data_IF_409010172302
#
_entry.id   IF_409010172302
#
_cell.length_a   1.000
_cell.length_b   1.000
_cell.length_c   1.000
_cell.angle_alpha   90.00
_cell.angle_beta   90.00
_cell.angle_gamma   90.00
#
_symmetry.space_group_name_H-M   'P 1'
#
loop_
_entity.id
_entity.type
_entity.pdbx_description
1 polymer ?
#
# COMPACT_ATOMS: atom_id res chain seq x y z
N UNK A 1 21.31 3.88 -5.44
CA UNK A 1 20.18 5.15 -4.07
C UNK A 1 18.68 5.62 -5.07
N UNK A 2 17.80 4.86 -4.60
CA UNK A 2 16.36 5.27 -4.86
C UNK A 2 15.93 5.97 -4.45
N UNK A 3 15.29 7.34 -5.53
CA UNK A 3 14.43 8.73 -4.96
C UNK A 3 13.50 8.36 -3.94
N UNK A 4 13.97 8.85 -2.91
CA UNK A 4 12.86 9.37 -2.01
C UNK A 4 11.89 10.56 -2.03
N UNK A 5 10.80 11.01 -1.31
CA UNK A 5 9.89 12.49 -1.38
C UNK A 5 9.69 12.58 0.04
N UNK A 6 10.03 13.45 0.78
CA UNK A 6 9.97 13.67 2.11
C UNK A 6 8.43 14.82 1.52
N UNK A 7 7.39 14.75 2.73
CA UNK A 7 6.53 15.77 2.38
C UNK A 7 5.72 15.63 4.03
N UNK A 8 5.29 16.83 4.38
CA UNK A 8 4.85 17.23 5.79
C UNK A 8 3.39 18.00 5.34
N UNK A 9 2.37 18.15 6.57
CA UNK A 9 1.45 19.09 6.24
C UNK A 9 1.13 19.62 7.57
N UNK A 10 1.31 21.03 7.41
CA UNK A 10 0.80 21.85 9.01
C UNK A 10 -0.18 22.87 8.42
N UNK A 11 -1.51 22.45 9.39
CA UNK A 11 -2.52 23.68 8.80
C UNK A 11 -2.42 24.75 10.49
N UNK A 12 -2.25 25.83 9.98
CA UNK A 12 -1.73 27.18 10.96
C UNK A 12 -0.79 26.45 12.07
N UNK A 13 -1.42 26.26 13.03
CA UNK A 13 -0.12 26.06 14.05
C UNK A 13 -0.64 24.54 14.04
N UNK A 14 -1.46 23.21 13.52
CA UNK A 14 -1.55 22.33 13.91
C UNK A 14 -0.91 21.39 12.92
N UNK A 15 -0.20 20.71 13.69
CA UNK A 15 0.98 19.33 12.44
C UNK A 15 -0.82 18.36 11.86
N UNK A 16 -0.89 18.11 10.65
CA UNK A 16 -1.14 17.41 9.70
C UNK A 16 -0.31 16.11 9.73
N UNK A 17 1.09 15.71 9.67
CA UNK A 17 1.43 14.79 9.68
C UNK A 17 2.94 14.66 8.86
N UNK A 18 3.54 13.36 8.60
CA UNK A 18 4.70 13.62 7.40
C UNK A 18 4.76 12.59 7.22
N UNK A 19 5.42 11.86 5.73
CA UNK A 19 5.60 11.08 5.54
C UNK A 19 6.91 11.06 4.24
N UNK A 20 7.56 9.89 4.70
CA UNK A 20 8.27 9.48 3.86
C UNK A 20 8.51 8.44 2.63
N UNK A 21 8.04 8.84 0.99
CA UNK A 21 7.36 8.18 0.22
C UNK A 21 8.61 7.29 -0.56
N UNK A 22 9.30 6.19 -0.75
CA UNK A 22 9.63 5.65 -1.48
C UNK A 22 9.22 5.58 -3.06
N UNK A 23 9.82 4.93 -3.73
CA UNK A 23 9.56 4.45 -5.31
C UNK A 23 8.34 3.41 -5.35
N UNK A 24 7.45 3.48 -6.78
CA UNK A 24 6.83 2.95 -7.10
C UNK A 24 6.40 2.65 -7.91
N UNK A 25 5.44 1.20 -8.42
CA UNK A 25 6.02 0.83 -9.54
C UNK A 25 6.12 1.31 -11.39
N UNK A 26 6.54 1.32 -12.09
CA UNK A 26 6.80 2.08 -13.27
C UNK A 26 5.15 2.14 -14.26
N UNK A 27 4.98 2.73 -14.69
CA UNK A 27 3.81 2.85 -16.18
C UNK A 27 3.51 1.55 -16.44
N UNK A 28 2.19 0.80 -16.43
CA UNK A 28 1.60 -0.04 -16.77
C UNK A 28 0.11 -0.36 -16.81
N UNK A 29 -0.66 -0.54 -17.61
CA UNK A 29 -2.35 -1.26 -17.88
C UNK A 29 -2.75 -1.32 -15.89
N UNK A 30 -2.12 -2.24 -15.69
CA UNK A 30 -2.63 -2.77 -14.25
C UNK A 30 -1.91 -2.20 -12.94
N UNK A 31 -2.27 -1.16 -12.06
CA UNK A 31 -1.72 -1.00 -10.99
C UNK A 31 -1.85 -1.53 -9.78
N UNK A 32 -1.23 -2.06 -8.53
CA UNK A 32 -1.77 -2.82 -7.80
C UNK A 32 -1.11 -1.92 -6.29
N UNK A 33 -1.66 -1.72 -5.17
CA UNK A 33 -1.47 -0.60 -4.15
C UNK A 33 -2.06 -1.46 -3.27
N UNK A 34 -1.27 -2.32 -2.36
CA UNK A 34 -1.18 -3.37 -1.30
C UNK A 34 -1.77 -2.18 0.10
N UNK A 35 -2.75 -3.13 0.77
CA UNK A 35 -3.09 -2.29 2.12
C UNK A 35 -3.19 -0.90 2.34
N UNK A 36 -3.95 -0.15 1.82
CA UNK A 36 -4.51 1.37 1.65
C UNK A 36 -5.21 0.85 3.02
N UNK A 37 -4.78 1.58 4.28
CA UNK A 37 -5.73 1.91 5.73
C UNK A 37 -6.37 2.90 5.62
N UNK A 38 -8.16 2.72 5.44
CA UNK A 38 -9.32 3.51 5.42
C UNK A 38 -9.56 3.41 7.13
N UNK A 39 -9.67 4.12 7.53
CA UNK A 39 -10.19 4.62 9.15
C UNK A 39 -10.50 5.92 9.27
N UNK A 40 -10.93 6.04 10.40
CA UNK A 40 -11.66 7.03 10.89
C UNK A 40 -12.37 7.80 10.52
N UNK A 41 -13.40 6.90 9.24
CA UNK A 41 -13.84 7.81 8.40
C UNK A 41 -14.63 9.06 8.78
N UNK A 42 -15.70 8.05 9.87
CA UNK A 42 -16.71 9.39 10.69
C UNK A 42 -15.57 10.57 11.02
N UNK A 43 -14.68 10.82 12.01
CA UNK A 43 -13.53 12.14 11.78
C UNK A 43 -13.34 12.39 11.29
N UNK A 44 -12.69 12.08 9.96
CA UNK A 44 -12.50 12.89 8.45
C UNK A 44 -14.02 13.45 8.27
N UNK A 45 -14.85 12.83 8.41
CA UNK A 45 -16.05 13.28 7.56
C UNK A 45 -16.76 14.44 8.23
N UNK A 46 -16.25 14.36 9.52
CA UNK A 46 -16.68 15.79 10.55
C UNK A 46 -15.93 16.88 10.11
N UNK A 47 -14.28 16.27 9.96
CA UNK A 47 -13.29 17.67 9.74
C UNK A 47 -13.64 17.83 8.51
N UNK A 48 -13.68 17.00 7.37
CA UNK A 48 -13.65 17.54 5.98
C UNK A 48 -14.62 18.82 5.66
N UNK A 49 -15.49 19.02 6.73
CA UNK A 49 -16.45 19.83 6.32
C UNK A 49 -15.94 21.58 6.06
N UNK A 50 -14.63 20.97 6.79
CA UNK A 50 -13.57 22.49 6.83
C UNK A 50 -12.47 22.46 5.17
N UNK A 51 -12.56 23.42 4.61
CA UNK A 51 -11.71 23.53 3.52
C UNK A 51 -10.04 23.29 3.86
N UNK A 52 -9.93 23.81 4.76
CA UNK A 52 -8.02 23.47 5.26
C UNK A 52 -8.43 21.81 5.89
N UNK A 53 -8.84 21.34 5.81
CA UNK A 53 -8.68 19.66 5.79
C UNK A 53 -9.37 18.86 4.62
N UNK A 54 -9.69 19.48 3.69
CA UNK A 54 -9.68 18.77 2.61
C UNK A 54 -9.27 17.52 1.73
N UNK A 55 -7.68 17.42 2.30
CA UNK A 55 -6.83 16.54 1.79
C UNK A 55 -7.05 15.20 3.32
N UNK A 56 -8.05 15.30 4.18
CA UNK A 56 -8.00 14.40 4.70
C UNK A 56 -9.02 12.98 4.93
N UNK A 57 -9.62 12.79 3.45
CA UNK A 57 -10.38 11.81 2.76
C UNK A 57 -9.32 11.20 1.88
N UNK A 58 -9.67 9.90 1.75
CA UNK A 58 -8.35 8.85 1.04
C UNK A 58 -9.17 9.04 -0.36
N UNK A 59 -7.68 9.23 -1.39
CA UNK A 59 -7.83 9.50 -2.57
C UNK A 59 -6.71 8.66 -3.33
N UNK A 60 -6.94 8.35 -4.50
CA UNK A 60 -5.89 7.80 -5.69
C UNK A 60 -5.61 9.39 -6.67
N UNK A 61 -4.28 9.02 -6.39
CA UNK A 61 -3.44 9.99 -7.39
C UNK A 61 -3.06 9.09 -8.46
N UNK A 62 -3.24 9.39 -9.51
CA UNK A 62 -2.66 8.67 -10.72
C UNK A 62 -1.98 9.83 -11.78
N UNK A 63 -0.65 9.18 -12.41
CA UNK A 63 -0.21 9.85 -13.41
C UNK A 63 -0.10 9.26 -14.78
N UNK A 64 -0.39 9.58 -16.03
CA UNK A 64 -0.93 9.54 -17.36
C UNK A 64 0.24 9.73 -18.26
N UNK A 65 1.52 8.97 -18.25
CA UNK A 65 2.67 9.51 -19.31
C UNK A 65 2.19 9.92 -20.98
N UNK A 66 1.42 9.10 -21.28
CA UNK A 66 1.52 9.52 -22.38
C UNK A 66 0.22 10.96 -22.60
N UNK A 67 -0.25 11.08 -23.91
CA UNK A 67 -1.17 12.44 -24.32
C UNK A 67 -2.30 12.00 -24.60
N UNK A 68 -2.86 10.72 -24.62
CA UNK A 68 -4.07 10.43 -24.16
C UNK A 68 -4.90 10.19 -23.37
N UNK A 69 -6.06 10.46 -23.22
CA UNK A 69 -6.99 10.09 -21.97
C UNK A 69 -6.91 8.94 -21.91
N UNK A 70 -7.14 8.52 -19.88
CA UNK A 70 -6.76 7.09 -19.25
C UNK A 70 -8.13 7.12 -19.12
N UNK A 71 -9.03 5.50 -19.23
CA UNK A 71 -10.16 5.32 -18.55
C UNK A 71 -10.11 4.27 -17.65
N UNK A 72 -9.84 4.59 -16.71
CA UNK A 72 -9.44 3.97 -15.54
C UNK A 72 -10.78 3.15 -14.44
N UNK A 73 -10.56 1.59 -14.34
CA UNK A 73 -11.52 0.73 -13.33
C UNK A 73 -10.98 0.53 -12.17
N UNK A 74 -11.41 1.02 -10.87
CA UNK A 74 -10.95 0.92 -9.72
C UNK A 74 -11.25 0.24 -8.75
N UNK A 75 -10.46 -1.29 -8.44
CA UNK A 75 -11.56 -1.79 -7.79
C UNK A 75 -10.98 -2.00 -6.59
N UNK A 76 -11.63 -1.73 -5.23
CA UNK A 76 -10.83 -1.90 -3.76
C UNK A 76 -11.77 -3.16 -3.07
N UNK A 77 -10.68 -3.80 -2.99
CA UNK A 77 -11.10 -4.81 -2.04
C UNK A 77 -10.81 -5.35 -0.77
N UNK A 78 -11.42 -4.71 0.13
CA UNK A 78 -11.04 -5.62 1.77
C UNK A 78 -10.56 -6.49 1.85
N UNK A 79 -9.77 -6.26 3.12
CA UNK A 79 -8.92 -7.71 3.74
C UNK A 79 -9.80 -8.37 4.16
N UNK A 80 -10.94 -7.69 5.08
CA UNK A 80 -12.29 -8.99 5.67
C UNK A 80 -12.71 -9.66 4.42
N UNK A 81 -12.75 -10.73 4.64
CA UNK A 81 -13.47 -11.77 4.10
C UNK A 81 -15.15 -11.31 3.77
N UNK A 82 -15.65 -11.87 2.86
CA UNK A 82 -17.37 -11.06 2.88
C UNK A 82 -17.55 -10.14 2.90
N UNK A 83 -16.76 -9.01 2.87
CA UNK A 83 -16.84 -7.55 2.54
C UNK A 83 -16.98 -7.46 0.96
N UNK A 84 -18.18 -7.15 0.32
CA UNK A 84 -18.13 -6.69 -1.19
C UNK A 84 -17.45 -5.68 -1.85
N UNK A 85 -16.99 -6.47 -3.05
CA UNK A 85 -15.48 -5.18 -4.02
C UNK A 85 -16.58 -3.95 -3.85
N UNK A 86 -15.66 -2.44 -3.88
CA UNK A 86 -16.17 -1.63 -4.37
C UNK A 86 -15.62 -1.49 -5.43
N UNK A 87 -15.84 -1.31 -6.76
CA UNK A 87 -15.48 -0.55 -8.30
C UNK A 87 -15.98 0.94 -8.50
N UNK A 88 -15.11 1.76 -9.30
CA UNK A 88 -15.63 2.93 -9.25
C UNK A 88 -14.75 2.86 -11.14
N UNK A 89 -15.22 4.17 -11.76
CA UNK A 89 -14.48 3.98 -13.16
C UNK A 89 -14.33 5.95 -12.83
N UNK A 90 -12.82 6.44 -13.45
CA UNK A 90 -12.71 7.55 -13.55
C UNK A 90 -11.88 7.89 -14.85
N UNK A 91 -11.94 9.00 -15.20
CA UNK A 91 -11.38 9.47 -16.49
C UNK A 91 -10.18 10.27 -15.85
N UNK A 92 -8.73 10.00 -16.47
CA UNK A 92 -7.47 10.52 -16.29
C UNK A 92 -7.19 11.05 -17.61
N UNK A 93 -6.34 12.58 -17.13
CA UNK A 93 -6.14 13.09 -18.99
C UNK A 93 -4.59 13.01 -18.99
N UNK A 94 -4.33 12.48 -20.20
CA UNK A 94 -2.92 12.41 -20.52
C UNK A 94 -1.81 13.50 -19.78
N UNK A 95 -0.57 13.35 -19.61
CA UNK A 95 0.38 13.59 -19.02
C UNK A 95 0.62 14.92 -18.02
N UNK A 96 -0.40 14.59 -17.39
CA UNK A 96 -0.84 15.38 -15.94
C UNK A 96 -0.80 13.78 -14.50
N UNK A 97 -0.64 14.60 -13.19
CA UNK A 97 -1.26 13.67 -12.43
C UNK A 97 -2.64 14.10 -12.06
N UNK A 98 -3.69 13.62 -11.73
CA UNK A 98 -5.01 13.73 -11.29
C UNK A 98 -5.21 12.93 -9.78
N UNK A 99 -5.71 13.65 -8.92
CA UNK A 99 -6.10 12.84 -7.89
C UNK A 99 -7.53 12.48 -7.80
N UNK A 100 -8.50 11.45 -7.39
CA UNK A 100 -9.60 11.08 -7.40
C UNK A 100 -10.05 10.56 -6.13
N UNK A 101 -10.65 11.00 -5.85
CA UNK A 101 -11.61 11.00 -4.47
C UNK A 101 -11.94 9.26 -4.56
N UNK A 102 -11.66 8.26 -3.16
CA UNK A 102 -12.37 7.33 -2.75
C UNK A 102 -13.99 7.06 -2.83
N UNK A 103 -14.45 6.24 -3.12
CA UNK A 103 -15.92 6.35 -3.05
C UNK A 103 -16.18 5.97 -1.30
N UNK A 104 -17.19 6.28 -0.97
CA UNK A 104 -17.66 5.58 0.38
C UNK A 104 -17.12 4.48 1.25
N UNK A 105 -16.27 4.19 1.80
CA UNK A 105 -15.79 3.16 2.20
C UNK A 105 -16.15 2.48 4.02
N UNK A 106 -16.16 1.80 4.06
CA UNK A 106 -15.98 1.59 5.70
C UNK A 106 -14.46 1.45 6.13
N UNK A 107 -14.37 1.46 7.73
CA UNK A 107 -13.18 1.50 7.92
C UNK A 107 -12.37 0.09 7.74
N UNK A 108 -11.58 -0.17 7.63
CA UNK A 108 -10.86 -1.23 7.04
C UNK A 108 -9.74 -0.91 6.50
N UNK A 109 -8.36 -2.14 5.79
CA UNK A 109 -7.36 -2.38 5.16
C UNK A 109 -7.78 -2.77 3.64
N UNK A 110 -7.59 -2.01 2.57
CA UNK A 110 -8.00 -2.42 1.14
C UNK A 110 -6.65 -2.35 0.10
N UNK A 111 -7.01 -3.36 -0.57
CA UNK A 111 -6.28 -3.73 -2.00
C UNK A 111 -7.10 -2.88 -2.81
N UNK A 112 -6.17 -2.27 -3.72
CA UNK A 112 -6.30 -1.09 -4.64
C UNK A 112 -6.14 -1.56 -5.93
N UNK A 113 -6.73 -1.76 -6.89
CA UNK A 113 -6.50 -2.29 -8.39
C UNK A 113 -6.80 -1.57 -9.31
N UNK A 114 -5.91 -0.91 -9.96
CA UNK A 114 -6.09 0.01 -11.05
C UNK A 114 -6.24 -0.59 -11.96
N UNK A 115 -7.43 -1.17 -13.11
CA UNK A 115 -6.94 -1.26 -14.51
C UNK A 115 -7.34 0.11 -15.13
N UNK A 116 -6.75 0.03 -16.43
CA UNK A 116 -6.79 1.30 -17.32
C UNK A 116 -6.41 0.80 -18.70
N UNK A 117 -6.95 1.49 -19.38
CA UNK A 117 -6.64 1.48 -21.47
C UNK A 117 -5.52 2.07 -21.50
N UNK A 118 -4.96 2.92 -21.13
CA UNK A 118 -3.93 3.16 -21.07
C UNK A 118 -2.54 2.76 -19.94
N UNK A 119 -1.66 2.96 -20.07
CA UNK A 119 -0.13 2.57 -19.20
C UNK A 119 -0.33 4.08 -18.24
N UNK A 120 -0.40 3.99 -16.98
CA UNK A 120 -0.50 4.80 -15.57
C UNK A 120 0.54 4.57 -14.81
N UNK A 121 0.89 5.38 -14.12
CA UNK A 121 1.47 4.69 -12.64
C UNK A 121 0.40 5.57 -11.48
N UNK A 122 0.00 4.76 -10.35
CA UNK A 122 -0.94 5.21 -9.23
C UNK A 122 -0.16 4.67 -7.99
N UNK A 123 -1.24 5.37 -7.07
CA UNK A 123 -0.47 5.63 -5.79
C UNK A 123 -1.61 5.77 -5.03
N UNK A 124 -2.02 6.04 -3.48
CA UNK A 124 -3.13 5.91 -2.93
C UNK A 124 -2.57 7.04 -1.85
N UNK A 125 -3.31 7.58 -0.95
CA UNK A 125 -3.04 8.54 0.06
C UNK A 125 -4.49 8.25 1.46
N UNK A 126 -4.09 8.32 2.24
CA UNK A 126 -5.04 7.81 2.91
C UNK A 126 -4.91 8.69 4.76
N UNK A 127 -5.71 9.32 5.49
CA UNK A 127 -4.94 9.40 6.88
C UNK A 127 -5.91 9.09 8.16
N UNK A 128 -5.24 9.13 9.27
CA UNK A 128 -5.46 8.50 10.30
C UNK A 128 -6.41 10.21 11.40
N UNK A 129 -7.43 10.10 11.93
CA UNK A 129 -7.72 11.31 12.88
C UNK A 129 -8.07 10.31 13.83
N UNK A 130 -7.17 10.33 14.97
CA UNK A 130 -7.70 9.64 16.36
C UNK A 130 -6.18 9.97 17.13
N UNK A 131 -6.47 10.66 18.33
CA UNK A 131 -5.24 11.26 19.38
C UNK A 131 -4.45 12.35 18.57
N UNK A 132 -4.80 12.16 17.46
CA UNK A 132 -3.45 13.16 16.82
C UNK A 132 -3.94 13.14 15.26
N UNK A 133 -3.73 13.84 14.29
CA UNK A 133 -3.17 13.88 12.78
C UNK A 133 -2.14 13.15 11.85
N UNK A 134 -2.54 12.19 11.19
CA UNK A 134 -1.24 11.63 10.45
C UNK A 134 -1.80 10.89 8.94
N UNK A 135 -0.69 11.41 7.61
CA UNK A 135 -1.22 10.12 6.42
C UNK A 135 -0.12 9.89 6.27
N UNK A 136 -0.72 8.49 5.07
CA UNK A 136 0.15 7.79 4.52
C UNK A 136 -0.02 7.59 2.93
N UNK A 137 1.11 7.87 2.46
CA UNK A 137 1.02 7.20 0.64
C UNK A 137 1.38 6.11 0.88
N UNK A 138 0.50 4.95 0.11
CA UNK A 138 0.84 4.06 -0.56
C UNK A 138 1.05 3.63 -2.07
N UNK A 139 2.33 3.23 -2.21
CA UNK A 139 2.71 2.90 -3.66
C UNK A 139 2.60 2.03 -4.04
N UNK A 140 1.91 2.01 -5.26
CA UNK A 140 1.95 0.37 -6.42
C UNK A 140 3.51 -0.38 -6.05
N UNK A 141 3.18 -1.80 -6.25
CA UNK A 141 4.26 -2.62 -5.67
C UNK A 141 4.38 -3.84 -6.57
N UNK A 142 5.60 -4.12 -7.11
CA UNK A 142 5.44 -5.06 -8.24
C UNK A 142 5.21 -6.71 -7.58
N UNK A 143 4.83 -7.08 -8.52
CA UNK A 143 4.75 -8.80 -8.37
C UNK A 143 6.12 -9.53 -7.67
N UNK A 144 5.69 -9.78 -6.70
CA UNK A 144 6.68 -10.82 -5.34
C UNK A 144 6.72 -12.09 -5.67
N UNK A 145 7.65 -13.08 -6.03
CA UNK A 145 7.74 -14.45 -6.58
C UNK A 145 8.51 -15.10 -6.02
N UNK A 146 8.53 -16.83 -5.49
CA UNK A 146 8.85 -17.33 -4.92
C UNK A 146 9.74 -16.84 -3.53
N UNK A 147 10.31 -16.30 -3.22
CA UNK A 147 11.21 -15.98 -1.86
C UNK A 147 11.44 -14.22 -2.11
N UNK A 148 11.18 -13.71 -0.91
CA UNK A 148 11.74 -12.50 -0.80
C UNK A 148 11.83 -11.93 0.62
N UNK A 149 12.43 -10.67 1.30
CA UNK A 149 12.85 -10.32 2.18
C UNK A 149 11.96 -8.84 2.85
N UNK A 150 11.27 -9.15 3.69
CA UNK A 150 10.30 -8.14 4.57
C UNK A 150 11.17 -7.49 5.86
N UNK A 151 11.45 -6.10 6.32
CA UNK A 151 12.38 -5.35 7.88
C UNK A 151 10.96 -4.80 7.93
N UNK A 152 10.94 -5.02 9.33
CA UNK A 152 10.29 -3.86 9.91
C UNK A 152 10.95 -2.91 10.63
N UNK A 153 10.58 -1.55 10.47
CA UNK A 153 11.24 -0.08 11.87
C UNK A 153 10.38 -0.86 13.06
N UNK A 154 10.35 0.07 14.12
CA UNK A 154 9.95 0.10 15.07
C UNK A 154 8.76 1.33 14.72
N UNK A 155 7.74 0.82 14.89
CA UNK A 155 6.45 1.83 14.73
C UNK A 155 5.18 1.03 15.67
N UNK A 156 3.86 1.19 15.29
CA UNK A 156 2.54 0.77 15.74
C UNK A 156 2.57 -0.08 14.85
N UNK A 157 1.73 -1.26 15.19
CA UNK A 157 1.45 -1.87 14.92
C UNK A 157 1.60 -2.70 13.31
N UNK A 158 2.91 -3.29 13.24
CA UNK A 158 3.32 -3.66 11.64
C UNK A 158 2.28 -4.75 11.53
N UNK A 159 2.32 -4.85 10.05
CA UNK A 159 1.38 -5.32 9.41
C UNK A 159 1.93 -5.68 8.07
N UNK A 160 2.22 -6.87 7.69
CA UNK A 160 2.59 -7.22 5.98
C UNK A 160 1.03 -7.19 5.72
N UNK A 161 0.87 -6.48 4.38
CA UNK A 161 -0.01 -6.43 3.28
C UNK A 161 0.56 -7.54 2.11
N UNK A 162 -0.48 -8.81 2.06
CA UNK A 162 -0.16 -9.37 0.75
C UNK A 162 -1.48 -9.47 -0.17
N UNK A 163 -1.27 -8.98 -1.45
CA UNK A 163 -2.79 -9.46 -2.40
C UNK A 163 -2.05 -10.35 -3.21
N UNK A 164 -3.02 -11.28 -3.41
CA UNK A 164 -3.04 -12.48 -4.48
C UNK A 164 -4.30 -11.41 -5.82
N UNK A 165 -3.74 -11.30 -7.47
CA UNK A 165 -5.02 -10.74 -8.35
C UNK A 165 -4.87 -11.68 -8.77
N UNK A 166 -4.24 -13.27 -9.25
CA UNK A 166 -3.85 -14.27 -9.44
C UNK A 166 -5.34 -15.38 -9.15
N UNK A 167 -5.57 -16.00 -9.78
CA UNK A 167 -6.42 -16.90 -10.07
C UNK A 167 -6.53 -18.29 -9.20
N UNK A 168 -5.57 -18.26 -8.78
CA UNK A 168 -5.16 -19.35 -7.51
C UNK A 168 -4.63 -19.40 -5.83
N UNK A 169 -5.01 -20.07 -5.67
CA UNK A 169 -4.53 -19.59 -3.74
C UNK A 169 -3.36 -19.79 -4.00
N UNK A 170 -2.53 -18.84 -2.76
CA UNK A 170 -0.85 -18.94 -2.56
C UNK A 170 -0.64 -19.31 -1.06
N UNK A 171 -0.01 -20.23 -0.99
CA UNK A 171 0.80 -20.75 -0.16
C UNK A 171 1.77 -19.31 0.72
N UNK A 172 1.53 -19.13 1.91
CA UNK A 172 2.93 -18.35 2.51
C UNK A 172 3.49 -18.59 3.18
N UNK A 173 4.37 -18.39 3.73
CA UNK A 173 5.00 -18.59 4.69
C UNK A 173 6.45 -17.25 4.98
N UNK A 174 6.02 -16.83 6.57
CA UNK A 174 6.62 -15.80 7.09
C UNK A 174 7.55 -16.21 7.66
N UNK A 175 9.09 -16.02 8.06
CA UNK A 175 9.57 -16.58 8.66
C UNK A 175 10.38 -15.33 9.66
N UNK A 176 10.69 -15.37 10.45
CA UNK A 176 11.38 -14.38 11.52
C UNK A 176 12.71 -14.82 11.44
N UNK A 177 13.43 -14.12 10.95
CA UNK A 177 15.05 -14.43 11.02
C UNK A 177 16.15 -14.00 11.94
N UNK A 178 14.98 -13.66 13.31
CA UNK A 178 15.43 -13.47 14.49
C UNK A 178 15.62 -14.58 15.59
N UNK A 179 14.48 -15.77 15.20
CA UNK A 179 14.15 -16.98 15.81
C UNK A 179 13.27 -16.89 15.82
N UNK A 180 12.17 -17.59 16.14
CA UNK A 180 10.67 -18.09 16.68
C UNK A 180 9.75 -18.87 15.36
N UNK A 181 8.73 -19.05 15.79
CA UNK A 181 7.91 -19.41 15.01
C UNK A 181 7.40 -18.84 13.47
N UNK A 182 7.58 -19.82 12.67
CA UNK A 182 7.12 -19.35 11.15
C UNK A 182 5.30 -19.16 10.93
N UNK A 183 5.05 -18.24 10.45
CA UNK A 183 3.15 -18.35 10.47
C UNK A 183 3.41 -18.13 8.65
N UNK A 184 1.90 -19.37 9.05
CA UNK A 184 1.37 -19.67 7.49
C UNK A 184 0.41 -19.59 6.82
N UNK A 185 0.22 -19.20 6.21
CA UNK A 185 -1.18 -18.34 6.08
C UNK A 185 -1.43 -18.88 3.96
N UNK A 186 -2.70 -18.88 3.58
CA UNK A 186 -3.09 -18.83 2.67
C UNK A 186 -3.85 -17.58 2.06
N UNK A 187 -3.46 -16.93 0.79
CA UNK A 187 -3.93 -15.63 0.54
C UNK A 187 -4.81 -16.60 -0.96
N UNK A 188 -6.14 -16.43 -0.65
CA UNK A 188 -6.97 -16.99 -1.66
C UNK A 188 -6.89 -16.15 -2.99
N UNK A 189 -7.03 -16.90 -3.89
CA UNK A 189 -7.56 -16.31 -5.47
C UNK A 189 -8.27 -15.32 -5.44
N UNK A 190 -7.41 -13.86 -5.79
CA UNK A 190 -8.74 -12.94 -6.33
C UNK A 190 -8.49 -12.24 -4.72
N UNK A 191 -7.53 -12.07 -3.34
CA UNK A 191 -8.11 -11.46 -2.45
C UNK A 191 -6.80 -10.91 -1.74
N UNK A 192 -7.05 -10.17 -0.56
CA UNK A 192 -6.02 -9.37 -0.08
C UNK A 192 -5.85 -10.37 1.43
N UNK A 193 -4.67 -10.40 2.58
CA UNK A 193 -4.63 -10.99 3.54
C UNK A 193 -3.15 -9.98 4.42
N UNK A 194 -3.85 -9.61 5.80
CA UNK A 194 -3.04 -9.19 6.55
C UNK A 194 -1.90 -9.62 7.53
N UNK A 195 -0.80 -10.02 7.85
CA UNK A 195 -0.19 -10.94 8.47
C UNK A 195 1.01 -10.00 9.80
N UNK A 196 0.02 -9.84 11.05
CA UNK A 196 1.12 -9.29 12.22
C UNK A 196 2.33 -9.65 11.96
N UNK A 197 2.98 -8.40 12.22
CA UNK A 197 4.89 -8.63 12.50
C UNK A 197 4.90 -8.35 13.85
N UNK A 198 6.34 -8.51 13.97
CA UNK A 198 6.77 -8.03 15.06
C UNK A 198 7.94 -6.86 14.71
N UNK A 199 8.24 -5.72 16.13
CA UNK A 199 8.77 -4.32 15.65
C UNK A 199 10.30 -4.80 15.38
N UNK A 200 10.84 -4.00 14.51
CA UNK A 200 12.43 -3.85 14.81
C UNK A 200 13.06 -5.68 14.07
N UNK A 201 12.18 -6.17 13.26
CA UNK A 201 11.93 -7.70 12.81
C UNK A 201 12.34 -7.77 11.52
N UNK A 202 13.64 -8.68 10.71
CA UNK A 202 13.46 -8.81 9.50
C UNK A 202 12.63 -10.01 8.92
N UNK A 203 12.06 -10.28 8.40
CA UNK A 203 11.57 -11.74 7.85
C UNK A 203 12.09 -12.21 6.56
N UNK A 204 11.98 -13.87 6.05
CA UNK A 204 12.22 -14.29 5.09
C UNK A 204 10.15 -14.28 4.44
N UNK A 205 9.89 -14.60 3.31
CA UNK A 205 8.74 -14.66 3.47
C UNK A 205 8.58 -15.83 1.93
N UNK A 206 8.09 -16.97 1.84
CA UNK A 206 8.07 -17.29 0.82
C UNK A 206 6.59 -17.71 0.12
N UNK A 207 6.39 -17.82 -1.21
CA UNK A 207 4.73 -18.02 -2.00
C UNK A 207 5.24 -18.90 -2.76
N UNK A 208 3.91 -19.54 -3.09
CA UNK A 208 3.71 -20.94 -4.12
C UNK A 208 3.07 -19.93 -5.35
N UNK A 209 2.20 -18.82 -5.21
CA UNK A 209 2.46 -17.88 -6.40
C UNK A 209 2.97 -16.54 -6.08
N UNK A 210 3.14 -15.09 -7.23
CA UNK A 210 3.02 -14.05 -7.50
C UNK A 210 2.12 -13.52 -6.96
N UNK A 211 2.23 -12.74 -5.74
CA UNK A 211 1.66 -11.97 -5.28
C UNK A 211 2.45 -10.62 -5.20
N UNK A 212 1.69 -9.19 -4.37
CA UNK A 212 1.93 -8.12 -4.27
C UNK A 212 1.49 -7.61 -2.63
N UNK A 213 2.79 -7.05 -2.27
CA UNK A 213 3.05 -6.58 -0.66
C UNK A 213 3.74 -5.08 -0.65
N UNK A 214 3.03 -5.12 0.66
CA UNK A 214 3.55 -3.69 1.54
C UNK A 214 3.58 -4.06 2.76
N UNK A 215 3.98 -3.13 3.82
CA UNK A 215 4.00 -3.72 4.94
C UNK A 215 2.92 -2.13 5.60
N UNK A 216 2.40 -1.84 6.42
CA UNK A 216 1.81 -0.76 7.24
C UNK A 216 1.68 -0.89 8.64
N UNK A 217 1.77 0.24 9.16
CA UNK A 217 1.61 0.84 10.41
C UNK A 217 0.44 1.64 11.10
N UNK A 218 -0.03 1.27 12.03
CA UNK A 218 -1.46 2.39 12.11
C UNK A 218 -1.37 2.12 13.57
N UNK A 219 -1.68 3.34 14.40
CA UNK A 219 -1.59 3.54 15.60
C UNK A 219 -2.75 5.03 15.93
N UNK A 220 -2.56 5.41 17.12
CA UNK A 220 -3.69 6.71 17.66
C UNK A 220 -2.65 8.46 16.74
N UNK A 221 -3.27 8.00 15.81
CA UNK A 221 -2.87 9.38 15.06
C UNK A 221 -1.74 9.29 14.42
N UNK A 222 -1.38 8.23 13.88
CA UNK A 222 0.05 7.84 13.28
C UNK A 222 -0.47 6.68 12.25
N UNK A 223 -0.02 6.88 11.45
CA UNK A 223 0.08 5.52 10.15
C UNK A 223 1.07 6.22 8.98
N UNK A 224 1.58 4.99 8.69
CA UNK A 224 2.53 5.14 7.47
C UNK A 224 2.73 3.45 6.76
N UNK A 225 2.66 3.94 5.19
CA UNK A 225 3.45 2.49 4.66
C UNK A 225 4.44 2.40 4.23
N UNK A 226 4.72 1.16 3.14
CA UNK A 226 5.77 1.30 2.06
C UNK A 226 5.75 0.01 1.33
N UNK A 227 5.46 -0.09 0.23
CA UNK A 227 5.72 -1.22 -1.30
C UNK A 227 7.36 -1.43 -0.37
N UNK A 228 6.96 -3.65 -0.72
CA UNK A 228 7.33 -4.60 -0.35
C UNK A 228 8.10 -4.07 -1.74
N UNK A 229 9.51 -4.74 -2.14
CA UNK A 229 10.37 -4.69 -3.69
C UNK A 229 11.03 -6.36 -3.40
N UNK A 230 11.43 -6.69 -5.07
CA UNK A 230 11.94 -7.57 -4.59
C UNK A 230 13.25 -7.35 -4.96
N UNK A 231 14.75 -8.13 -4.45
CA UNK A 231 16.16 -7.77 -4.04
C UNK A 231 16.46 -7.17 -5.57
N UNK A 232 17.13 -6.41 -5.86
CA UNK A 232 17.84 -6.11 -7.47
C UNK A 232 17.91 -7.39 -8.00
N UNK A 233 18.10 -7.81 -8.93
CA UNK A 233 18.50 -8.78 -9.87
C UNK A 233 20.35 -8.82 -10.26
N UNK A 234 20.91 -7.59 -9.66
CA UNK A 234 22.59 -7.02 -9.44
C UNK A 234 22.62 -7.91 -8.24
N UNK A 235 22.07 -7.95 -7.44
CA UNK A 235 21.96 -8.50 -5.82
C UNK A 235 23.11 -10.03 -6.02
N UNK A 236 24.57 -10.34 -6.19
CA UNK A 236 25.25 -11.44 -6.99
C UNK A 236 25.39 -12.00 -5.11
N UNK A 237 25.24 -12.92 -4.80
CA UNK A 237 24.97 -13.60 -3.51
C UNK A 237 26.53 -13.70 -3.26
N UNK A 238 27.34 -12.36 -2.41
CA UNK A 238 28.32 -12.62 -1.77
C UNK A 238 28.82 -13.75 -1.11
N UNK A 239 29.58 -14.68 -0.97
CA UNK A 239 30.65 -16.23 -1.01
C UNK A 239 31.24 -15.38 0.19
N UNK A 240 31.17 -15.54 1.53
CA UNK A 240 32.22 -15.33 1.72
C UNK A 240 32.52 -16.72 2.63
N UNK A 241 34.24 -16.74 1.96
CA UNK A 241 35.26 -18.11 2.53
C UNK A 241 35.41 -17.59 3.98
N UNK A 242 35.50 -18.39 4.92
CA UNK A 242 35.98 -18.08 5.90
C UNK A 242 37.31 -18.52 6.10
N UNK A 243 38.42 -17.96 6.61
CA UNK A 243 39.57 -17.89 6.67
C UNK A 243 40.09 -19.22 7.98
#
# INVERSE_FOLDING_TARGET
MLASLQSSIVRSLTPGGIDVVGPTAGPALTQTISGVQVVSTSAIAERATDPASSDLPATLRVYVPGSESATLTVTLKSETLGVADTTVNYSATGGIVTEFPFPSLTDDTYAVTVASDQPVVAGARSAVVSGGVDYAWYQSSPLLAGSFIVATATGPNPKLQLVNTGGTDAAVTVTPNAGGSPQTLTVAAGSATGVPLSNATTYAVTTSAPLTASVGYLGDGLISAFAVSPASPLASPITIYRG
#
